data_IF_957031390433
#
_entry.id   IF_957031390433
#
_cell.length_a   1.000
_cell.length_b   1.000
_cell.length_c   1.000
_cell.angle_alpha   90.00
_cell.angle_beta   90.00
_cell.angle_gamma   90.00
#
_symmetry.space_group_name_H-M   'P 1'
#
loop_
_entity.id
_entity.type
_entity.pdbx_description
1 polymer ?
#
# COMPACT_ATOMS: atom_id res chain seq x y z
N UNK A 1 11.50 -1.75 -6.15
CA UNK A 1 11.28 -2.66 -6.10
C UNK A 1 12.56 -3.69 -6.74
N UNK A 2 12.69 -3.66 -8.13
CA UNK A 2 13.76 -4.49 -9.16
C UNK A 2 15.08 -4.04 -8.55
N UNK A 3 15.05 -2.57 -8.48
CA UNK A 3 16.38 -2.18 -7.86
C UNK A 3 17.07 -2.57 -6.60
N UNK A 4 16.02 -2.87 -5.92
CA UNK A 4 16.38 -3.32 -4.65
C UNK A 4 16.11 -5.00 -4.43
N UNK A 5 16.38 -5.78 -5.43
CA UNK A 5 16.91 -7.17 -5.89
C UNK A 5 15.04 -8.23 -5.36
N UNK A 6 14.32 -7.72 -5.22
CA UNK A 6 13.12 -8.33 -4.76
C UNK A 6 12.77 -9.56 -6.56
N UNK A 7 12.32 -10.12 -6.39
CA UNK A 7 11.63 -11.41 -7.07
C UNK A 7 10.73 -10.84 -8.48
N UNK A 8 10.59 -11.44 -9.23
CA UNK A 8 9.60 -11.23 -10.21
C UNK A 8 8.26 -10.91 -9.96
N UNK A 9 8.26 -11.98 -8.72
CA UNK A 9 6.86 -12.41 -7.95
C UNK A 9 6.56 -11.02 -7.25
N UNK A 10 7.48 -10.67 -6.60
CA UNK A 10 6.89 -9.84 -5.86
C UNK A 10 6.76 -8.14 -6.56
N UNK A 11 7.60 -8.08 -7.51
CA UNK A 11 7.61 -7.17 -8.90
C UNK A 11 6.22 -6.88 -9.41
N UNK A 12 5.35 -8.36 -9.66
CA UNK A 12 4.38 -8.43 -10.22
C UNK A 12 3.41 -8.14 -9.02
N UNK A 13 3.45 -8.84 -7.69
CA UNK A 13 2.57 -8.18 -6.96
C UNK A 13 2.47 -7.19 -6.65
N UNK A 14 3.29 -6.11 -6.88
CA UNK A 14 3.14 -4.32 -6.75
C UNK A 14 2.68 -4.27 -8.19
N UNK A 15 2.95 -4.16 -9.06
CA UNK A 15 1.64 -4.20 -10.45
C UNK A 15 0.19 -4.97 -10.25
N UNK A 16 0.07 -5.53 -9.35
CA UNK A 16 -1.15 -6.05 -9.41
C UNK A 16 -1.86 -5.49 -7.57
N UNK A 17 -1.50 -4.71 -6.67
CA UNK A 17 -2.06 -4.66 -5.41
C UNK A 17 -3.41 -4.14 -5.74
N UNK A 18 -3.32 -3.31 -6.76
CA UNK A 18 -4.95 -2.41 -6.59
C UNK A 18 -6.12 -3.60 -7.10
N UNK A 19 -5.80 -4.67 -7.58
CA UNK A 19 -6.35 -5.07 -9.00
C UNK A 19 -7.50 -5.25 -8.49
N UNK A 20 -7.48 -6.27 -6.93
CA UNK A 20 -9.32 -6.66 -6.25
C UNK A 20 -9.81 -5.70 -5.69
N UNK A 21 -9.14 -4.28 -5.83
CA UNK A 21 -10.08 -2.96 -4.80
C UNK A 21 -10.66 -2.59 -6.03
N UNK A 22 -9.95 -1.70 -6.98
CA UNK A 22 -10.15 -1.03 -7.98
C UNK A 22 -10.82 -1.42 -9.56
N UNK A 23 -10.82 -2.92 -9.61
CA UNK A 23 -11.69 -3.55 -10.95
C UNK A 23 -12.11 -4.50 -10.41
N UNK A 24 -12.62 -5.78 -11.45
CA UNK A 24 -13.60 -6.51 -11.00
C UNK A 24 -12.61 -8.23 -11.44
N UNK A 25 -11.60 -7.52 -11.44
CA UNK A 25 -10.55 -9.11 -11.17
C UNK A 25 -10.72 -9.48 -10.43
N UNK A 26 -11.02 -10.73 -10.00
CA UNK A 26 -11.27 -12.20 -9.04
C UNK A 26 -9.57 -12.35 -8.52
N UNK A 27 -9.67 -12.84 -7.19
CA UNK A 27 -8.76 -13.77 -6.76
C UNK A 27 -8.35 -15.24 -7.69
N UNK A 28 -9.17 -15.75 -8.36
CA UNK A 28 -8.81 -16.69 -9.00
C UNK A 28 -8.31 -16.53 -10.32
N UNK A 29 -8.69 -15.11 -10.95
CA UNK A 29 -7.92 -14.49 -12.52
C UNK A 29 -6.17 -14.18 -12.08
N UNK A 30 -5.92 -13.23 -10.96
CA UNK A 30 -4.54 -13.74 -10.14
C UNK A 30 -3.99 -14.79 -10.55
N UNK A 31 -4.80 -15.48 -9.55
CA UNK A 31 -4.08 -16.84 -9.03
C UNK A 31 -3.41 -17.45 -10.87
N UNK A 32 -4.30 -17.38 -11.41
CA UNK A 32 -4.16 -18.19 -12.67
C UNK A 32 -3.75 -17.46 -13.60
N UNK A 33 -3.33 -15.92 -13.49
CA UNK A 33 -2.61 -15.41 -13.95
C UNK A 33 -0.85 -15.07 -14.01
N UNK A 34 -0.98 -15.14 -13.02
CA UNK A 34 0.42 -14.21 -11.73
C UNK A 34 0.81 -15.65 -10.80
N UNK A 35 0.12 -16.76 -10.82
CA UNK A 35 0.68 -17.73 -9.55
C UNK A 35 0.21 -17.50 -8.00
N UNK A 36 0.22 -18.57 -7.30
CA UNK A 36 -0.46 -18.26 -6.19
C UNK A 36 0.67 -17.29 -5.28
N UNK A 37 2.16 -17.37 -5.38
CA UNK A 37 2.56 -16.16 -4.25
C UNK A 37 2.42 -15.17 -4.60
N UNK A 38 2.31 -14.47 -6.11
CA UNK A 38 1.61 -13.10 -6.15
C UNK A 38 0.17 -12.69 -5.73
N UNK A 39 -0.86 -13.81 -5.55
CA UNK A 39 -2.17 -13.49 -5.10
C UNK A 39 -1.89 -13.46 -3.42
N UNK A 40 -1.12 -14.27 -2.81
CA UNK A 40 -0.92 -14.02 -1.56
C UNK A 40 -0.31 -12.83 -0.80
N UNK A 41 0.71 -12.51 -1.79
CA UNK A 41 1.17 -11.13 -1.58
C UNK A 41 0.01 -9.66 -1.57
N UNK A 42 -0.95 -9.58 -3.06
CA UNK A 42 -1.84 -9.19 -3.28
C UNK A 42 -3.24 -8.68 -2.44
N UNK A 43 -3.59 -10.06 -1.90
CA UNK A 43 -3.88 -10.45 -1.03
C UNK A 43 -3.55 -9.47 0.65
N UNK A 44 -2.85 -9.78 0.63
CA UNK A 44 -2.01 -9.14 2.04
C UNK A 44 -2.24 -7.70 2.44
N UNK A 45 -1.73 -6.94 0.90
CA UNK A 45 -1.90 -5.58 1.10
C UNK A 45 -3.63 -4.84 0.20
N UNK A 46 -4.34 -5.61 0.15
CA UNK A 46 -5.43 -5.33 -0.15
C UNK A 46 -6.69 -4.74 1.44
N UNK A 47 -7.32 -4.37 0.95
CA UNK A 47 -8.20 -3.46 2.17
C UNK A 47 -9.45 -4.57 2.34
N UNK A 48 -9.79 -4.63 3.32
CA UNK A 48 -11.25 -5.70 3.04
C UNK A 48 -12.62 -4.41 2.85
N UNK A 49 -13.19 -4.85 2.59
CA UNK A 49 -14.99 -3.83 2.05
C UNK A 49 -15.30 -3.83 3.65
N UNK A 50 -14.68 -2.94 4.50
CA UNK A 50 -15.18 -2.24 5.44
C UNK A 50 -16.09 -0.58 5.30
N UNK A 51 -16.76 -0.53 6.07
CA UNK A 51 -17.55 1.08 6.37
C UNK A 51 -16.89 2.31 6.50
N UNK A 52 -15.96 1.41 7.89
CA UNK A 52 -15.35 2.20 8.61
C UNK A 52 -14.24 2.53 8.17
N UNK A 53 -14.01 3.76 8.00
CA UNK A 53 -12.24 4.37 6.88
C UNK A 53 -11.02 3.46 7.98
N UNK A 54 -11.51 4.22 9.24
CA UNK A 54 -10.03 3.95 10.14
C UNK A 54 -10.32 2.29 10.45
N UNK A 55 -11.13 1.77 10.85
CA UNK A 55 -11.03 -0.02 11.06
C UNK A 55 -10.47 -0.71 9.87
N UNK A 56 -11.00 -0.05 8.44
CA UNK A 56 -10.51 -0.21 7.27
C UNK A 56 -8.86 -0.33 7.06
N UNK A 57 -8.06 0.64 7.86
CA UNK A 57 -7.06 0.92 7.79
C UNK A 57 -6.33 0.17 8.97
N UNK A 58 -7.06 -0.11 10.16
CA UNK A 58 -6.31 -0.64 11.45
C UNK A 58 -6.03 -2.22 10.32
N UNK A 59 -7.04 -3.11 10.05
CA UNK A 59 -6.72 -3.95 9.53
C UNK A 59 -6.10 -4.39 8.07
N UNK A 60 -6.08 -3.26 7.64
CA UNK A 60 -4.73 -3.51 6.82
C UNK A 60 -3.31 -3.34 6.93
N UNK A 61 -3.29 -2.63 8.66
CA UNK A 61 -1.76 -2.27 8.62
C UNK A 61 -1.46 -4.05 9.52
N UNK A 62 -2.24 -4.38 10.23
CA UNK A 62 -2.62 -5.81 10.95
C UNK A 62 -1.95 -6.70 9.53
N UNK A 63 -2.97 -6.92 8.65
CA UNK A 63 -2.55 -7.82 7.42
C UNK A 63 -0.77 -7.74 7.18
N UNK A 64 -0.44 -6.84 6.51
CA UNK A 64 0.71 -6.28 6.37
C UNK A 64 1.89 -6.83 7.15
N UNK A 65 1.47 -6.63 8.65
CA UNK A 65 2.63 -6.47 9.82
C UNK A 65 2.72 -8.28 9.94
N UNK A 66 2.07 -8.72 9.94
CA UNK A 66 2.05 -10.23 9.86
C UNK A 66 2.14 -11.10 8.67
N UNK A 67 2.73 -10.24 7.85
CA UNK A 67 2.72 -10.95 6.24
C UNK A 67 4.31 -11.25 6.11
N UNK A 68 4.96 -11.74 5.08
CA UNK A 68 6.66 -11.55 4.63
C UNK A 68 6.76 -10.31 4.04
N UNK A 69 7.97 -10.50 3.97
CA UNK A 69 8.76 -9.29 3.66
C UNK A 69 8.65 -8.79 2.60
N UNK A 70 8.23 -9.76 1.06
CA UNK A 70 7.51 -9.63 0.19
C UNK A 70 6.70 -8.41 0.26
N UNK A 71 5.39 -8.13 0.90
CA UNK A 71 4.36 -7.76 1.00
C UNK A 71 4.31 -6.11 1.91
N UNK A 72 5.59 -6.01 2.46
CA UNK A 72 5.81 -5.07 3.36
C UNK A 72 6.02 -4.18 2.35
N UNK A 73 7.19 -4.75 1.33
CA UNK A 73 7.65 -4.18 0.33
C UNK A 73 7.19 -3.88 -0.71
N UNK A 74 5.90 -4.24 -0.89
CA UNK A 74 4.66 -3.70 -1.96
C UNK A 74 4.19 -2.62 -1.16
N UNK A 75 3.40 -2.71 0.05
CA UNK A 75 3.32 -2.09 1.04
C UNK A 75 4.15 -0.69 0.85
N UNK A 76 5.43 -0.70 1.08
CA UNK A 76 6.12 0.36 1.20
C UNK A 76 6.17 1.18 -0.07
N UNK A 77 6.55 0.68 -1.33
CA UNK A 77 6.80 0.95 -2.31
C UNK A 77 5.50 1.44 -2.77
N UNK A 78 4.19 1.59 -2.88
CA UNK A 78 3.18 2.30 -2.89
C UNK A 78 2.84 2.96 -2.37
N UNK A 79 3.35 3.19 -0.69
CA UNK A 79 3.31 4.29 0.14
C UNK A 79 3.96 5.51 -0.60
N UNK A 80 5.31 5.01 -0.90
CA UNK A 80 6.39 6.19 -1.63
C UNK A 80 5.69 6.62 -2.51
N UNK A 81 5.18 5.83 -3.62
CA UNK A 81 4.55 6.18 -4.92
C UNK A 81 3.62 7.15 -5.12
N UNK A 82 2.34 7.06 -3.38
CA UNK A 82 1.27 7.52 -3.36
C UNK A 82 1.54 9.18 -2.97
N UNK A 83 2.47 8.85 -1.85
CA UNK A 83 3.22 10.28 -1.19
C UNK A 83 4.26 11.26 -1.98
N UNK A 84 4.70 10.66 -3.53
CA UNK A 84 5.26 11.41 -3.97
C UNK A 84 3.61 12.06 -5.23
N UNK A 85 3.10 11.45 -5.66
CA UNK A 85 2.40 11.43 -6.39
C UNK A 85 1.34 12.93 -5.70
N UNK A 86 1.31 12.57 -3.99
CA UNK A 86 0.53 13.45 -3.86
C UNK A 86 1.52 14.93 -3.63
N UNK A 87 2.55 14.92 -3.41
CA UNK A 87 3.80 16.39 -3.10
C UNK A 87 3.42 16.73 -4.54
N UNK A 88 3.58 16.01 -5.66
CA UNK A 88 3.51 16.95 -7.23
C UNK A 88 2.10 17.58 -7.49
N UNK A 89 1.17 17.05 -6.92
CA UNK A 89 -0.14 17.25 -7.19
C UNK A 89 -0.14 18.24 -6.33
N UNK A 90 -0.30 18.46 -4.70
CA UNK A 90 -0.37 19.85 -3.62
C UNK A 90 -0.20 20.90 -4.47
N UNK A 91 0.54 21.48 -5.26
CA UNK A 91 0.43 23.14 -5.01
C UNK A 91 -0.22 23.26 -6.46
N UNK A 92 -0.70 22.20 -7.55
CA UNK A 92 -1.51 22.42 -8.37
C UNK A 92 -3.01 22.94 -7.96
N UNK A 93 -3.05 22.88 -6.39
CA UNK A 93 -5.03 23.03 -6.09
C UNK A 93 -4.32 24.15 -4.58
N UNK A 94 -5.87 24.70 -4.78
CA UNK A 94 -6.36 25.17 -3.31
C UNK A 94 -5.98 23.83 -2.45
N UNK A 95 -5.60 24.13 -0.83
CA UNK A 95 -5.78 23.22 -0.30
C UNK A 95 -6.90 22.54 0.01
N UNK A 96 -8.29 23.37 0.19
CA UNK A 96 -9.20 22.62 0.49
C UNK A 96 -9.90 21.62 -0.71
N UNK A 97 -9.47 22.24 -1.58
CA UNK A 97 -10.09 21.95 -2.81
C UNK A 97 -9.08 20.17 -3.07
N UNK A 98 -8.18 20.75 -3.22
CA UNK A 98 -7.06 19.20 -2.79
C UNK A 98 -7.57 17.85 -1.83
N UNK A 99 -7.56 18.68 -0.42
CA UNK A 99 -8.14 17.32 0.55
C UNK A 99 -9.88 16.72 0.45
N UNK A 100 -10.30 17.51 -0.09
CA UNK A 100 -11.94 17.07 -0.42
C UNK A 100 -11.87 16.29 -1.57
N UNK A 101 -10.78 15.80 -2.00
CA UNK A 101 -10.54 14.48 -3.25
C UNK A 101 -10.59 13.49 -2.51
N UNK A 102 -10.11 13.37 -1.27
CA UNK A 102 -10.00 12.31 -0.50
C UNK A 102 -10.94 11.74 0.56
N UNK A 103 -11.23 10.65 0.29
CA UNK A 103 -12.42 9.64 1.46
C UNK A 103 -11.98 9.44 2.96
N UNK A 104 -11.04 10.67 3.19
CA UNK A 104 -10.41 10.81 4.94
C UNK A 104 -9.84 11.81 4.63
N UNK A 105 -9.71 12.59 5.72
CA UNK A 105 -9.51 14.01 6.18
C UNK A 105 -7.95 14.11 6.20
N UNK A 106 -7.43 14.89 6.33
CA UNK A 106 -5.99 15.11 6.52
C UNK A 106 -5.38 14.20 7.48
N UNK A 107 -5.89 14.67 8.68
CA UNK A 107 -5.44 14.15 10.08
C UNK A 107 -5.78 13.15 9.83
N UNK A 108 -6.75 12.63 9.16
CA UNK A 108 -7.03 10.42 9.12
C UNK A 108 -5.75 9.99 8.01
N UNK A 109 -5.22 10.79 7.12
CA UNK A 109 -4.29 10.78 6.00
C UNK A 109 -3.22 10.25 7.08
N UNK A 110 -2.71 11.64 7.44
CA UNK A 110 -1.49 11.77 8.22
C UNK A 110 -1.02 10.40 9.35
N UNK A 111 -2.32 10.32 10.03
CA UNK A 111 -2.35 8.94 10.89
C UNK A 111 -2.19 7.62 10.44
N UNK A 112 -2.24 7.88 9.35
CA UNK A 112 -2.62 6.48 8.19
C UNK A 112 -1.19 6.44 7.88
N UNK A 113 -0.66 7.00 7.88
CA UNK A 113 0.90 7.11 6.81
C UNK A 113 1.76 7.11 8.27
N UNK A 114 1.59 7.56 9.24
CA UNK A 114 2.41 7.53 10.61
C UNK A 114 2.24 6.01 11.21
N UNK A 115 0.96 5.25 10.95
CA UNK A 115 1.30 4.11 11.67
C UNK A 115 1.24 2.98 10.85
N UNK A 116 1.44 3.10 9.50
CA UNK A 116 2.12 2.64 8.40
C UNK A 116 3.85 2.27 8.62
N UNK A 117 4.14 3.34 8.46
CA UNK A 117 5.85 3.58 8.61
C UNK A 117 6.02 2.97 9.90
N UNK A 118 5.38 3.56 11.25
CA UNK A 118 5.90 2.41 12.69
C UNK A 118 5.75 1.28 12.56
N UNK A 119 4.43 0.44 11.91
CA UNK A 119 4.89 -0.79 11.59
C UNK A 119 5.54 -1.52 10.79
N UNK A 120 6.37 -0.57 9.84
CA UNK A 120 7.21 -1.13 8.89
C UNK A 120 8.61 -1.19 9.44
N UNK A 121 8.84 -0.26 10.42
CA UNK A 121 10.19 0.21 11.07
C UNK A 121 10.12 -1.37 12.08
N UNK A 122 9.07 -1.03 13.17
CA UNK A 122 8.96 -2.66 14.12
C UNK A 122 9.65 -3.49 13.12
N UNK A 123 8.48 -4.40 11.63
CA UNK A 123 9.63 -5.36 11.69
C UNK A 123 9.52 -5.72 10.19
N UNK A 124 10.27 -4.40 9.64
CA UNK A 124 11.13 -5.04 8.91
C UNK A 124 12.53 -3.83 8.51
N UNK A 125 13.41 -3.91 8.81
CA UNK A 125 14.37 -3.09 8.36
C UNK A 125 15.41 -3.39 6.83
N UNK A 126 15.17 -2.40 6.26
CA UNK A 126 15.44 -2.30 4.87
C UNK A 126 15.18 -0.66 4.46
N UNK A 127 16.45 -0.13 3.32
CA UNK A 127 16.41 0.85 2.73
C UNK A 127 15.27 1.61 2.42
N UNK A 128 14.10 0.81 1.78
CA UNK A 128 13.18 1.29 1.26
C UNK A 128 12.62 1.95 2.29
N UNK A 129 12.33 1.35 3.64
CA UNK A 129 11.73 2.07 5.05
C UNK A 129 12.20 3.15 5.26
N UNK A 130 13.60 4.23 5.18
CA UNK A 130 14.33 4.37 5.05
C UNK A 130 13.99 5.86 3.92
N UNK A 131 13.41 5.72 2.92
CA UNK A 131 13.31 6.15 1.99
C UNK A 131 11.73 6.49 1.87
N UNK A 132 11.04 6.00 2.57
CA UNK A 132 9.29 5.94 3.15
C UNK A 132 9.13 7.07 4.30
N UNK A 133 10.17 7.34 5.13
CA UNK A 133 10.37 8.12 5.78
C UNK A 133 10.45 9.61 5.71
N UNK A 134 11.38 9.95 4.50
CA UNK A 134 11.48 11.35 3.98
C UNK A 134 10.15 12.01 3.18
#
# INVERSE_FOLDING_TARGET
MAKNGFSDETIAAGYCHDLLEDTKCSEQEIKKSCGEKVLEIVKAVSNEKIKDWKEKKRRYIKSVRISPVEAKAVCCADKIHNLQSTLIAYPKYQPEVFWAKFNASKEGKEWFEEEVLKMLKETWHHPLVDEYEK
#
